data_IF_813978374463
#
_entry.id   IF_813978374463
#
_cell.length_a   1.000
_cell.length_b   1.000
_cell.length_c   1.000
_cell.angle_alpha   90.00
_cell.angle_beta   90.00
_cell.angle_gamma   90.00
#
_symmetry.space_group_name_H-M   'P 1'
#
loop_
_entity.id
_entity.type
_entity.pdbx_description
1 polymer ?
#
# COMPACT_ATOMS: atom_id res chain seq x y z
N UNK A 1 -19.95 10.21 2.58
CA UNK A 1 -18.69 8.84 2.40
C UNK A 1 -18.54 9.11 0.69
N UNK A 2 -17.60 9.11 0.36
CA UNK A 2 -17.47 9.34 -1.69
C UNK A 2 -17.85 7.68 -1.34
N UNK A 3 -18.52 7.66 -2.71
CA UNK A 3 -18.48 6.26 -3.04
C UNK A 3 -17.29 6.27 -4.28
N UNK A 4 -16.17 5.41 -3.76
CA UNK A 4 -14.67 5.36 -5.00
C UNK A 4 -15.08 4.19 -5.27
N UNK A 5 -14.67 4.15 -6.22
CA UNK A 5 -14.96 2.58 -7.63
C UNK A 5 -13.94 2.07 -6.85
N UNK A 6 -14.44 0.19 -6.50
CA UNK A 6 -13.42 -0.07 -6.63
C UNK A 6 -12.48 -0.98 -7.40
N UNK A 7 -11.09 -1.43 -7.45
CA UNK A 7 -10.61 -1.41 -8.22
C UNK A 7 -10.02 -3.00 -8.39
N UNK A 8 -9.86 -4.15 -9.21
CA UNK A 8 -9.91 -5.39 -9.35
C UNK A 8 -8.75 -5.63 -9.21
N UNK A 9 -7.54 -4.51 -9.41
CA UNK A 9 -6.18 -5.16 -9.12
C UNK A 9 -5.52 -3.46 -8.89
N UNK A 10 -5.06 -3.64 -7.64
CA UNK A 10 -3.91 -2.70 -7.02
C UNK A 10 -2.86 -2.89 -7.41
N UNK A 11 -2.18 -2.04 -7.80
CA UNK A 11 -0.39 -2.26 -7.86
C UNK A 11 0.50 -1.16 -6.85
N UNK A 12 0.97 -1.72 -5.94
CA UNK A 12 1.55 -1.22 -4.88
C UNK A 12 3.34 -0.72 -5.23
N UNK A 13 3.93 -0.03 -5.34
CA UNK A 13 4.92 0.50 -5.88
C UNK A 13 5.53 1.75 -5.27
N UNK A 14 4.72 2.54 -3.74
CA UNK A 14 4.84 3.36 -2.86
C UNK A 14 5.22 2.59 -1.99
N UNK A 15 6.33 3.26 -0.97
CA UNK A 15 6.49 2.97 0.53
C UNK A 15 5.87 3.73 1.07
N UNK A 16 5.51 3.73 2.85
CA UNK A 16 5.47 4.14 3.99
C UNK A 16 6.88 5.01 4.32
N UNK A 17 6.52 5.95 5.37
CA UNK A 17 7.62 6.75 5.74
C UNK A 17 8.12 5.68 6.87
N UNK A 18 8.46 4.66 6.84
CA UNK A 18 8.39 3.92 8.01
C UNK A 18 7.85 4.14 9.23
N UNK A 19 6.36 4.49 9.32
CA UNK A 19 5.09 4.53 10.07
C UNK A 19 3.91 4.57 9.11
N UNK A 20 3.12 3.42 9.88
CA UNK A 20 1.65 3.21 9.54
C UNK A 20 0.77 4.02 10.20
N UNK A 21 -0.17 5.38 9.83
CA UNK A 21 -1.00 5.95 10.67
C UNK A 21 -2.44 5.77 9.58
N UNK A 22 -3.40 5.60 10.15
CA UNK A 22 -4.76 5.57 9.44
C UNK A 22 -5.04 6.68 9.55
N UNK A 23 -4.85 7.89 9.31
CA UNK A 23 -5.16 9.28 9.20
C UNK A 23 -4.34 8.89 7.66
N UNK A 24 -3.59 8.64 7.84
CA UNK A 24 -2.60 8.89 6.14
C UNK A 24 -3.12 8.42 4.65
N UNK A 25 -2.95 8.69 3.64
CA UNK A 25 -3.90 8.25 2.76
C UNK A 25 -3.59 6.83 2.44
N UNK A 26 -4.28 6.14 2.00
CA UNK A 26 -4.19 4.77 1.31
C UNK A 26 -4.67 4.57 -0.06
N UNK A 27 -3.77 3.57 -1.07
CA UNK A 27 -4.26 2.90 -2.32
C UNK A 27 -5.83 2.59 -2.23
N UNK A 28 -6.88 2.61 -3.78
CA UNK A 28 -7.34 2.19 -3.63
C UNK A 28 -9.15 2.61 -3.56
N UNK A 29 -10.08 1.79 -3.09
CA UNK A 29 -10.21 0.44 -2.52
C UNK A 29 -9.90 -0.81 -3.65
N UNK A 30 -9.83 -1.67 -3.15
CA UNK A 30 -9.60 -3.16 -3.99
C UNK A 30 -10.98 -4.16 -3.83
N UNK A 31 -11.53 -4.04 -4.37
CA UNK A 31 -12.86 -5.18 -4.87
C UNK A 31 -12.48 -6.66 -3.58
N UNK A 32 -13.69 -7.07 -3.07
CA UNK A 32 -13.68 -8.34 -2.79
C UNK A 32 -13.03 -9.28 -4.17
N UNK A 33 -12.40 -9.99 -3.54
CA UNK A 33 -11.74 -11.26 -4.29
C UNK A 33 -11.16 -10.34 -5.61
N UNK A 34 -10.60 -9.29 -5.44
CA UNK A 34 -9.63 -8.71 -6.27
C UNK A 34 -7.98 -9.37 -5.96
N UNK A 35 -7.29 -8.54 -6.67
CA UNK A 35 -5.53 -8.70 -6.78
C UNK A 35 -4.87 -7.61 -5.84
N UNK A 36 -3.84 -7.84 -4.92
CA UNK A 36 -2.99 -6.26 -5.17
C UNK A 36 -1.64 -6.95 -5.20
N UNK A 37 -0.70 -6.64 -6.29
CA UNK A 37 0.67 -6.71 -6.15
C UNK A 37 1.51 -5.48 -6.23
N UNK A 38 2.07 -5.94 -4.89
CA UNK A 38 2.89 -4.90 -4.43
C UNK A 38 4.39 -5.57 -4.75
N UNK A 39 5.29 -4.22 -4.69
CA UNK A 39 6.75 -4.25 -4.63
C UNK A 39 7.43 -4.05 -3.47
N UNK A 40 8.01 -4.99 -2.94
CA UNK A 40 8.50 -5.10 -1.31
C UNK A 40 9.66 -4.33 -1.55
N UNK A 41 9.71 -3.75 -0.33
CA UNK A 41 11.26 -3.40 0.11
C UNK A 41 12.32 -4.55 -0.26
N UNK A 42 13.50 -4.29 -0.28
CA UNK A 42 14.61 -5.05 0.26
C UNK A 42 15.21 -5.55 1.49
N UNK A 43 14.03 -5.61 1.76
CA UNK A 43 14.00 -6.48 3.90
C UNK A 43 15.07 -5.41 4.14
N UNK A 44 15.49 -6.03 5.59
CA UNK A 44 16.39 -5.01 6.42
C UNK A 44 17.25 -4.34 5.80
N UNK A 45 18.37 -4.39 4.67
CA UNK A 45 18.58 -3.64 4.02
C UNK A 45 18.38 -2.84 3.31
N UNK A 46 16.81 -2.43 3.45
CA UNK A 46 16.33 -1.05 2.92
C UNK A 46 16.96 -0.29 2.74
N UNK A 47 17.58 0.35 3.82
CA UNK A 47 18.63 1.96 3.90
C UNK A 47 19.62 1.92 3.34
N UNK A 48 19.82 0.37 3.28
CA UNK A 48 21.57 0.31 2.63
C UNK A 48 21.23 0.46 1.18
N UNK A 49 20.86 -0.27 0.54
CA UNK A 49 20.45 -0.29 -0.76
C UNK A 49 19.73 0.61 -1.41
N UNK A 50 18.93 1.34 -0.78
CA UNK A 50 17.99 2.28 -1.00
C UNK A 50 17.97 3.44 -0.32
N UNK A 51 18.78 4.32 -0.27
CA UNK A 51 19.18 5.41 1.08
C UNK A 51 17.93 6.13 1.23
N UNK A 52 16.77 6.08 0.52
CA UNK A 52 15.48 7.25 0.35
C UNK A 52 14.59 6.63 1.30
N UNK A 53 14.85 4.76 1.84
CA UNK A 53 13.99 4.55 2.86
C UNK A 53 14.20 4.78 4.15
N UNK A 54 13.81 4.89 4.83
CA UNK A 54 14.03 5.12 6.27
C UNK A 54 14.34 4.14 7.36
N UNK A 55 14.07 3.00 7.28
CA UNK A 55 14.10 1.86 7.76
C UNK A 55 14.15 0.71 7.29
N UNK A 56 14.54 -0.31 7.99
CA UNK A 56 14.83 -1.97 7.43
C UNK A 56 13.28 -2.44 7.67
N UNK A 57 12.09 -1.87 8.49
CA UNK A 57 10.72 -2.45 8.39
C UNK A 57 10.23 -1.70 7.43
N UNK A 58 10.39 -0.62 6.46
CA UNK A 58 9.57 0.23 5.70
C UNK A 58 8.69 -0.60 4.78
N UNK A 59 7.16 -0.44 5.31
CA UNK A 59 6.29 -1.40 4.31
C UNK A 59 6.02 -0.69 3.10
N UNK A 60 5.12 -1.19 2.08
CA UNK A 60 4.60 -0.65 0.92
C UNK A 60 2.92 0.12 1.74
N UNK A 61 2.84 1.47 1.05
CA UNK A 61 1.13 2.25 1.38
C UNK A 61 0.37 0.88 1.46
N UNK A 62 -0.09 1.45 2.73
CA UNK A 62 -1.39 0.49 2.41
C UNK A 62 -2.65 0.94 1.38
N UNK A 63 -3.42 -0.93 1.50
CA UNK A 63 -4.64 -0.48 0.31
C UNK A 63 -5.71 -0.75 1.08
N UNK A 64 -6.93 0.14 1.05
CA UNK A 64 -8.10 0.21 1.57
C UNK A 64 -9.15 -0.91 1.04
N UNK A 65 -9.80 -1.60 1.81
CA UNK A 65 -10.57 -2.91 1.60
C UNK A 65 -11.80 -2.08 0.96
N UNK A 66 -12.47 -2.32 -0.19
CA UNK A 66 -13.41 -2.40 -0.58
C UNK A 66 -14.14 -3.49 -0.67
N UNK A 67 -16.06 -2.79 -0.18
CA UNK A 67 -17.19 -3.68 -0.84
C UNK A 67 -17.79 -2.91 -2.10
N UNK A 68 -17.99 -4.00 -3.08
CA UNK A 68 -19.31 -3.49 -4.12
C UNK A 68 -20.32 -3.07 -3.50
N UNK A 69 -20.69 -2.42 -3.39
CA UNK A 69 -22.42 -2.30 -3.56
C UNK A 69 -22.83 -2.37 -3.86
N UNK A 70 -23.04 -3.52 -4.94
CA UNK A 70 -23.81 -3.98 -5.99
C UNK A 70 -25.63 -3.66 -5.53
#
# INVERSE_FOLDING_TARGET
>A
MSLEKCSGTVFVDRFTDGVLDPSKPMLGPVKDGGFIVANTAPGCWGPMITPELKGGHEVTVPVAAGRDLT
#
